data_IF_231660809708
#
_entry.id   IF_231660809708
#
_cell.length_a   1.000
_cell.length_b   1.000
_cell.length_c   1.000
_cell.angle_alpha   90.00
_cell.angle_beta   90.00
_cell.angle_gamma   90.00
#
_symmetry.space_group_name_H-M   'P 1'
#
loop_
_entity.id
_entity.type
_entity.pdbx_description
1 polymer ?
#
# COMPACT_ATOMS: atom_id res chain seq x y z
N UNK A 1 -5.66 23.81 -44.27
CA UNK A 1 -5.80 23.83 -42.55
C UNK A 1 -6.78 22.93 -42.32
N UNK A 2 -8.04 22.93 -42.65
CA UNK A 2 -8.98 22.36 -42.10
C UNK A 2 -9.15 20.76 -42.10
N UNK A 3 -8.60 20.67 -43.63
CA UNK A 3 -8.73 19.47 -44.08
C UNK A 3 -7.77 18.41 -43.31
N UNK A 4 -6.43 19.10 -43.03
CA UNK A 4 -5.46 18.17 -41.77
C UNK A 4 -6.16 18.23 -40.91
N UNK A 5 -6.72 19.34 -39.90
CA UNK A 5 -7.08 18.99 -39.11
C UNK A 5 -8.50 17.94 -38.44
N UNK A 6 -9.47 18.41 -40.00
CA UNK A 6 -10.27 16.74 -39.73
C UNK A 6 -9.87 15.13 -40.23
N UNK A 7 -8.34 15.09 -41.29
CA UNK A 7 -7.77 14.16 -40.98
C UNK A 7 -6.90 13.36 -39.45
N UNK A 8 -6.41 14.70 -39.01
CA UNK A 8 -5.88 14.19 -37.19
C UNK A 8 -6.95 14.10 -37.19
N UNK A 9 -8.02 14.62 -36.54
CA UNK A 9 -8.91 14.05 -35.87
C UNK A 9 -9.68 12.35 -35.72
N UNK A 10 -9.61 12.62 -36.84
CA UNK A 10 -10.16 11.03 -37.56
C UNK A 10 -9.28 10.23 -36.96
N UNK A 11 -7.55 10.38 -37.34
CA UNK A 11 -6.45 9.72 -36.96
C UNK A 11 -6.30 9.24 -35.36
N UNK A 12 -6.76 10.37 -35.38
CA UNK A 12 -6.40 10.44 -33.41
C UNK A 12 -7.59 9.73 -32.84
N UNK A 13 -8.89 9.81 -32.83
CA UNK A 13 -9.57 8.99 -32.74
C UNK A 13 -9.78 7.38 -33.12
N UNK A 14 -8.90 7.17 -33.87
CA UNK A 14 -8.78 5.92 -34.41
C UNK A 14 -7.86 4.93 -33.38
N UNK A 15 -6.39 6.09 -33.43
CA UNK A 15 -5.19 5.61 -32.31
C UNK A 15 -5.87 5.54 -30.75
N UNK A 16 -6.73 6.38 -30.53
CA UNK A 16 -6.89 5.86 -29.14
C UNK A 16 -7.57 4.92 -28.77
N UNK A 17 -8.83 4.98 -29.55
CA UNK A 17 -9.54 3.28 -29.72
C UNK A 17 -8.91 2.15 -29.52
N UNK A 18 -7.51 2.29 -30.73
CA UNK A 18 -6.85 1.17 -30.83
C UNK A 18 -5.91 0.98 -29.59
N UNK A 19 -5.09 2.19 -29.12
CA UNK A 19 -4.18 2.29 -27.77
C UNK A 19 -4.88 1.81 -26.46
N UNK A 20 -6.21 2.35 -26.24
CA UNK A 20 -7.36 1.92 -24.93
C UNK A 20 -7.21 0.46 -25.21
N UNK A 21 -7.62 -0.47 -26.42
CA UNK A 21 -7.90 -1.38 -26.55
C UNK A 21 -6.90 -2.18 -26.01
N UNK A 22 -5.27 -2.23 -26.43
CA UNK A 22 -4.44 -3.11 -26.52
C UNK A 22 -3.71 -2.21 -24.77
N UNK A 23 -4.34 -1.07 -24.61
CA UNK A 23 -3.29 -1.10 -23.04
C UNK A 23 -4.26 -1.54 -21.87
N UNK A 24 -6.11 -1.72 -22.00
CA UNK A 24 -6.96 -2.53 -21.15
C UNK A 24 -6.08 -4.26 -20.72
N UNK A 25 -5.18 -5.27 -21.70
CA UNK A 25 -4.74 -5.85 -21.78
C UNK A 25 -3.27 -6.05 -21.48
N UNK A 26 -2.78 -4.77 -21.08
CA UNK A 26 -1.43 -4.76 -20.35
C UNK A 26 -1.04 -4.93 -18.73
N UNK A 27 -0.71 -6.03 -18.42
CA UNK A 27 -0.95 -6.85 -16.72
C UNK A 27 0.90 -6.08 -16.09
N UNK A 28 1.42 -6.02 -16.96
CA UNK A 28 2.91 -5.10 -16.83
C UNK A 28 3.37 -3.95 -16.26
N UNK A 29 3.32 -3.47 -14.87
CA UNK A 29 3.47 -1.99 -14.81
C UNK A 29 3.98 -1.50 -15.45
N UNK A 30 5.85 -1.91 -16.28
CA UNK A 30 6.77 -1.66 -16.89
C UNK A 30 6.64 -1.10 -18.64
N UNK A 31 5.77 -2.09 -18.62
CA UNK A 31 4.93 -2.12 -20.14
C UNK A 31 4.05 -0.99 -20.34
N UNK A 32 3.12 -0.44 -19.35
CA UNK A 32 2.28 0.35 -19.26
C UNK A 32 3.23 2.12 -18.94
N UNK A 33 4.33 1.87 -17.99
CA UNK A 33 5.09 3.22 -18.23
C UNK A 33 5.76 3.37 -19.43
N UNK A 34 6.33 1.90 -20.31
CA UNK A 34 7.03 2.62 -21.70
C UNK A 34 6.07 2.85 -22.68
N UNK A 35 4.63 2.53 -22.74
CA UNK A 35 3.67 2.80 -23.36
C UNK A 35 3.31 4.59 -23.16
N UNK A 36 3.05 4.81 -22.15
CA UNK A 36 3.05 6.17 -21.34
C UNK A 36 3.94 7.20 -21.46
N UNK A 37 5.23 6.70 -21.84
CA UNK A 37 6.15 7.56 -22.17
C UNK A 37 6.19 8.05 -23.40
N UNK A 38 6.19 6.67 -24.03
CA UNK A 38 5.70 6.88 -25.73
C UNK A 38 4.74 7.78 -26.33
N UNK A 39 3.51 7.98 -25.77
CA UNK A 39 2.33 8.53 -25.31
C UNK A 39 2.76 10.24 -25.60
N UNK A 40 3.31 10.60 -24.22
CA UNK A 40 3.96 12.07 -24.15
C UNK A 40 4.94 11.87 -24.93
N UNK A 41 5.93 11.65 -25.51
CA UNK A 41 6.92 12.29 -26.37
C UNK A 41 6.24 12.56 -27.67
N UNK A 42 5.28 11.58 -27.92
CA UNK A 42 4.22 11.50 -29.12
C UNK A 42 3.47 12.79 -29.25
N UNK A 43 2.65 13.16 -28.07
CA UNK A 43 2.04 14.80 -27.69
C UNK A 43 2.83 15.51 -28.05
N UNK A 44 3.77 15.83 -27.06
CA UNK A 44 4.83 16.66 -26.48
C UNK A 44 5.25 17.09 -28.26
N UNK A 45 5.76 16.38 -29.12
CA UNK A 45 6.19 16.63 -30.36
C UNK A 45 5.34 17.07 -31.19
N UNK A 46 4.22 16.71 -31.52
CA UNK A 46 2.53 17.38 -32.18
C UNK A 46 2.29 18.79 -31.47
N UNK A 47 2.43 18.80 -29.98
CA UNK A 47 2.33 19.66 -29.46
C UNK A 47 3.19 21.35 -30.27
N UNK A 48 4.29 20.92 -30.30
CA UNK A 48 5.53 21.49 -30.75
C UNK A 48 4.95 21.77 -32.67
N UNK A 49 3.90 21.12 -33.08
CA UNK A 49 3.80 21.41 -34.74
C UNK A 49 2.25 22.26 -34.45
N UNK A 50 2.08 22.43 -33.29
CA UNK A 50 0.72 22.94 -33.23
C UNK A 50 -0.88 22.35 -33.22
N UNK A 51 -0.41 20.96 -33.25
CA UNK A 51 -1.26 19.98 -33.23
C UNK A 51 -1.81 19.86 -32.14
N UNK A 52 -3.66 19.88 -32.21
CA UNK A 52 -4.83 19.62 -30.58
C UNK A 52 -4.17 18.26 -30.31
N UNK A 53 -3.43 18.08 -28.48
CA UNK A 53 -3.10 16.76 -28.33
C UNK A 53 -4.10 16.58 -26.88
N UNK A 54 -5.55 17.35 -26.86
CA UNK A 54 -5.73 17.07 -25.86
C UNK A 54 -6.58 15.71 -25.22
N UNK A 55 -6.66 15.04 -26.39
CA UNK A 55 -7.81 13.78 -26.62
C UNK A 55 -6.23 12.24 -25.59
N UNK A 56 -5.11 12.61 -26.63
CA UNK A 56 -3.79 11.72 -25.85
C UNK A 56 -3.66 11.87 -24.39
N UNK A 57 -4.00 13.38 -23.50
CA UNK A 57 -3.56 13.26 -22.48
C UNK A 57 -4.91 12.83 -21.48
N UNK A 58 -5.69 12.93 -22.29
CA UNK A 58 -7.68 12.38 -21.52
C UNK A 58 -7.17 10.83 -21.50
N UNK A 59 -6.35 10.25 -22.90
CA UNK A 59 -6.60 8.79 -22.60
C UNK A 59 -5.48 8.46 -21.70
N UNK A 60 -4.64 9.47 -21.64
CA UNK A 60 -3.15 9.00 -20.38
C UNK A 60 -3.61 8.97 -18.61
N UNK A 61 -4.60 9.52 -18.36
CA UNK A 61 -5.02 9.65 -17.40
C UNK A 61 -6.69 8.07 -17.35
N UNK A 62 -6.89 7.92 -18.69
CA UNK A 62 -7.33 6.62 -18.37
C UNK A 62 -6.47 5.50 -18.45
N UNK A 63 -5.34 5.82 -18.71
CA UNK A 63 -3.95 4.75 -18.78
C UNK A 63 -3.96 4.52 -16.69
N UNK A 64 -3.89 6.00 -16.50
CA UNK A 64 -3.04 5.72 -14.93
C UNK A 64 -4.32 5.16 -14.18
N UNK A 65 -5.40 4.92 -14.16
CA UNK A 65 -6.42 4.51 -13.54
C UNK A 65 -5.97 2.69 -13.44
N UNK A 66 -5.85 2.18 -14.94
CA UNK A 66 -5.56 0.67 -15.20
C UNK A 66 -4.05 0.46 -14.67
N UNK A 67 -3.39 1.22 -14.53
CA UNK A 67 -1.82 1.55 -14.09
C UNK A 67 -1.85 1.34 -12.48
N UNK A 68 -2.63 1.95 -12.20
CA UNK A 68 -2.97 1.99 -10.42
C UNK A 68 -3.49 0.75 -10.06
N UNK A 69 -4.86 0.26 -10.67
CA UNK A 69 -5.63 -1.23 -10.27
C UNK A 69 -4.26 -2.45 -10.71
N UNK A 70 -3.17 -2.56 -11.86
CA UNK A 70 -2.23 -3.25 -11.81
C UNK A 70 -1.16 -3.56 -10.88
N UNK A 71 -0.99 -1.77 -10.66
CA UNK A 71 -0.21 -2.14 -8.94
C UNK A 71 -0.84 -2.55 -7.80
N UNK A 72 -2.09 -2.20 -7.48
CA UNK A 72 -2.59 -2.75 -6.68
C UNK A 72 -2.65 -3.95 -6.40
N UNK A 73 -2.92 -5.20 -7.67
CA UNK A 73 -2.75 -6.37 -7.76
C UNK A 73 -1.24 -7.00 -7.75
N UNK A 74 -0.68 -6.05 -7.88
CA UNK A 74 0.69 -7.16 -7.78
C UNK A 74 1.21 -6.40 -6.27
N UNK A 75 1.01 -5.59 -5.68
CA UNK A 75 1.28 -5.56 -4.63
C UNK A 75 0.25 -6.08 -3.18
N UNK A 76 -0.87 -6.87 -3.65
CA UNK A 76 -1.67 -7.60 -2.97
C UNK A 76 -0.71 -8.96 -3.22
N UNK A 77 -0.42 -9.34 -3.97
CA UNK A 77 0.81 -10.12 -4.09
C UNK A 77 2.14 -10.32 -2.94
N UNK A 78 2.48 -9.19 -3.22
CA UNK A 78 3.68 -8.87 -2.31
C UNK A 78 3.29 -8.77 -0.96
N UNK A 79 2.32 -8.39 -0.70
CA UNK A 79 1.86 -8.12 0.92
C UNK A 79 1.63 -9.53 1.08
N UNK A 80 0.97 -10.52 0.64
CA UNK A 80 0.46 -11.51 0.92
C UNK A 80 2.12 -12.77 1.42
N UNK A 81 2.66 -12.40 0.10
CA UNK A 81 4.11 -12.86 0.58
C UNK A 81 4.78 -12.77 1.80
N UNK A 82 4.56 -11.38 2.04
CA UNK A 82 5.05 -10.79 3.61
C UNK A 82 4.96 -11.52 4.25
N UNK A 83 3.58 -11.81 4.70
CA UNK A 83 2.46 -12.26 5.39
C UNK A 83 2.39 -13.55 6.05
N UNK A 84 2.60 -14.39 4.63
CA UNK A 84 3.13 -15.57 4.70
C UNK A 84 4.46 -16.07 4.97
N UNK A 85 5.23 -15.52 4.81
CA UNK A 85 6.69 -15.61 5.46
C UNK A 85 7.19 -15.11 6.49
N UNK A 86 6.50 -14.61 7.36
CA UNK A 86 6.38 -13.35 8.71
C UNK A 86 6.40 -14.67 9.86
N UNK A 87 7.25 -14.78 10.70
CA UNK A 87 7.61 -15.32 11.36
C UNK A 87 6.89 -14.91 13.04
N UNK A 88 5.60 -13.88 12.49
CA UNK A 88 5.38 -13.12 13.96
C UNK A 88 5.92 -13.12 15.07
N UNK A 89 7.08 -12.69 15.35
CA UNK A 89 7.42 -12.53 16.70
C UNK A 89 8.66 -10.99 16.83
N UNK A 90 8.89 -10.86 17.98
CA UNK A 90 9.39 -9.54 18.25
C UNK A 90 10.62 -9.49 17.79
N UNK A 91 11.86 -8.59 16.46
CA UNK A 91 12.65 -8.86 16.07
C UNK A 91 14.31 -8.61 17.38
N UNK A 92 14.64 -9.51 17.22
CA UNK A 92 15.53 -9.61 18.12
C UNK A 92 17.11 -8.72 17.40
N UNK A 93 17.43 -8.09 18.08
CA UNK A 93 18.22 -6.79 17.73
C UNK A 93 19.91 -7.26 18.43
N UNK A 94 20.59 -8.51 17.56
CA UNK A 94 22.14 -8.83 18.57
C UNK A 94 23.29 -7.72 18.71
N UNK A 95 22.88 -6.17 17.85
CA UNK A 95 23.89 -5.49 17.55
C UNK A 95 23.56 -4.44 17.36
N UNK A 96 24.35 -3.05 17.11
CA UNK A 96 23.86 -1.64 16.50
C UNK A 96 23.73 -1.74 15.21
N UNK A 97 24.42 -2.79 14.54
CA UNK A 97 24.32 -2.72 13.34
C UNK A 97 22.95 -3.11 12.66
N UNK A 98 22.40 -4.00 13.35
CA UNK A 98 21.05 -4.57 12.81
C UNK A 98 20.12 -3.47 13.75
N UNK A 99 20.37 -2.85 14.52
CA UNK A 99 19.02 -1.31 15.30
C UNK A 99 19.42 -0.68 14.19
N UNK A 100 20.09 0.27 13.34
CA UNK A 100 20.48 1.11 12.71
C UNK A 100 19.95 0.50 11.36
N UNK A 101 20.21 -0.45 10.79
CA UNK A 101 19.35 -1.00 9.34
C UNK A 101 17.92 -0.71 9.75
N UNK A 102 17.33 -1.88 10.68
CA UNK A 102 16.10 -1.97 11.05
C UNK A 102 15.15 -0.07 11.55
N UNK A 103 15.68 0.68 11.76
CA UNK A 103 15.42 2.27 11.92
C UNK A 103 15.71 3.23 10.82
N UNK A 104 16.50 3.18 10.11
CA UNK A 104 16.61 3.25 8.53
C UNK A 104 15.66 2.89 7.99
N UNK A 105 15.15 2.01 8.11
CA UNK A 105 13.79 1.29 7.34
C UNK A 105 12.27 1.58 7.92
N UNK A 106 12.42 1.66 8.74
CA UNK A 106 10.88 2.25 10.01
C UNK A 106 11.70 2.85 10.27
N UNK A 107 10.46 4.24 10.65
CA UNK A 107 10.76 5.35 11.64
C UNK A 107 10.15 5.01 13.01
N UNK A 108 10.80 4.58 14.13
CA UNK A 108 10.58 3.82 15.33
C UNK A 108 11.58 4.43 16.47
N UNK A 109 10.95 5.36 16.97
CA UNK A 109 11.60 5.52 18.49
C UNK A 109 11.17 5.72 19.91
N UNK A 110 11.96 4.65 20.29
CA UNK A 110 11.46 4.59 21.50
C UNK A 110 12.97 4.56 22.34
N UNK A 111 12.80 5.52 23.66
CA UNK A 111 14.29 6.29 24.24
C UNK A 111 14.29 5.25 25.41
N UNK A 112 13.33 4.47 25.56
CA UNK A 112 13.69 3.82 26.50
C UNK A 112 14.41 2.05 25.85
N UNK A 113 13.77 1.97 24.82
CA UNK A 113 14.61 0.79 24.20
C UNK A 113 16.01 1.02 24.09
N UNK A 114 16.46 2.69 23.40
CA UNK A 114 17.46 2.84 23.25
C UNK A 114 18.40 3.22 24.26
N UNK A 115 18.17 2.99 25.61
CA UNK A 115 18.90 2.96 26.72
C UNK A 115 19.58 1.54 27.20
N UNK A 116 18.73 0.65 27.11
CA UNK A 116 18.85 -0.77 26.77
C UNK A 116 20.62 -1.01 26.70
N UNK A 117 21.18 -2.34 27.14
CA UNK A 117 22.38 -3.16 26.45
C UNK A 117 21.55 -3.80 25.53
N UNK A 118 22.25 -4.24 24.42
CA UNK A 118 22.13 -5.29 23.60
C UNK A 118 22.63 -6.52 24.05
N UNK A 119 21.82 -7.79 23.96
CA UNK A 119 20.38 -8.03 22.73
C UNK A 119 19.11 -6.91 22.97
N UNK A 120 18.81 -6.36 22.05
CA UNK A 120 17.10 -5.82 22.42
C UNK A 120 16.36 -6.09 21.61
N UNK A 121 15.03 -6.20 21.84
CA UNK A 121 14.23 -6.76 20.95
C UNK A 121 12.96 -5.78 20.75
N UNK A 122 12.68 -5.59 19.48
CA UNK A 122 11.77 -4.50 18.91
C UNK A 122 10.25 -4.85 19.08
N UNK A 123 9.56 -4.45 20.02
CA UNK A 123 8.02 -4.60 19.58
C UNK A 123 7.01 -5.71 18.74
N UNK A 124 7.47 -5.16 18.02
CA UNK A 124 6.93 -5.52 16.35
C UNK A 124 8.05 -6.64 15.83
N UNK A 125 7.17 -7.52 15.22
CA UNK A 125 8.08 -8.20 13.33
C UNK A 125 8.54 -7.56 12.62
N UNK A 126 9.30 -8.67 11.37
CA UNK A 126 9.82 -7.80 10.37
C UNK A 126 8.18 -7.86 9.28
N UNK A 127 7.27 -7.92 9.68
CA UNK A 127 6.13 -7.52 8.80
C UNK A 127 5.97 -6.17 8.72
N UNK A 128 6.18 -5.32 10.12
CA UNK A 128 6.00 -4.03 10.13
C UNK A 128 7.10 -3.14 9.21
N UNK A 129 8.29 -3.41 9.64
CA UNK A 129 9.60 -2.52 8.23
C UNK A 129 9.46 -2.72 6.88
N UNK A 130 8.79 -4.15 6.58
CA UNK A 130 8.65 -4.86 5.86
C UNK A 130 7.25 -4.23 4.79
N UNK A 131 6.45 -4.44 5.19
CA UNK A 131 4.89 -3.62 4.72
C UNK A 131 5.20 -2.11 4.48
N UNK A 132 5.81 -1.01 5.60
CA UNK A 132 5.77 0.13 5.38
C UNK A 132 6.98 0.07 4.37
N UNK A 133 8.20 -0.41 3.92
CA UNK A 133 8.81 -0.37 3.24
C UNK A 133 8.42 -0.36 1.36
N UNK A 134 7.36 -1.52 1.31
CA UNK A 134 6.62 -1.82 0.25
C UNK A 134 5.95 -0.15 -0.21
N UNK A 135 5.39 -0.13 1.26
CA UNK A 135 3.91 1.53 0.87
C UNK A 135 5.06 2.43 0.56
N UNK A 136 6.40 2.44 1.00
CA UNK A 136 6.80 3.93 0.41
C UNK A 136 7.61 3.16 -1.16
N UNK A 137 7.65 2.27 -1.41
CA UNK A 137 7.58 1.38 -3.25
C UNK A 137 6.38 1.91 -3.99
N UNK A 138 5.51 1.94 -3.25
CA UNK A 138 4.13 1.79 -4.36
C UNK A 138 4.56 3.49 -4.43
N UNK A 139 3.93 4.21 -3.52
CA UNK A 139 4.14 5.70 -3.29
C UNK A 139 4.92 6.31 -4.50
N UNK A 140 6.60 5.91 -4.49
CA UNK A 140 7.13 6.27 -5.70
C UNK A 140 6.55 5.37 -7.11
N UNK A 141 6.27 4.40 -6.97
CA UNK A 141 5.37 3.64 -8.14
C UNK A 141 4.71 4.56 -8.89
N UNK A 142 3.62 5.16 -7.88
CA UNK A 142 2.92 6.18 -8.06
C UNK A 142 3.30 7.49 -8.65
N UNK A 143 4.23 7.90 -7.64
CA UNK A 143 4.73 8.66 -8.85
C UNK A 143 5.57 9.15 -10.05
N UNK A 144 6.21 8.12 -10.39
CA UNK A 144 7.00 7.94 -11.53
C UNK A 144 5.32 7.62 -12.41
N UNK A 145 4.58 7.59 -12.53
CA UNK A 145 3.95 7.34 -13.56
C UNK A 145 3.33 9.14 -13.82
N UNK A 146 3.09 10.04 -13.11
CA UNK A 146 2.64 10.62 -12.90
C UNK A 146 3.40 11.98 -13.55
N UNK A 147 4.43 11.64 -13.76
CA UNK A 147 6.17 12.60 -14.35
C UNK A 147 5.70 12.59 -15.81
N UNK A 148 6.03 13.97 -16.09
CA UNK A 148 5.38 14.12 -17.58
C UNK A 148 4.43 14.04 -18.45
N UNK A 149 2.86 14.38 -16.86
CA UNK A 149 1.82 13.89 -17.44
C UNK A 149 1.32 15.45 -17.68
N UNK A 150 2.00 16.92 -17.43
CA UNK A 150 2.04 18.27 -17.07
C UNK A 150 0.68 18.35 -16.13
N UNK A 151 0.61 17.12 -14.92
CA UNK A 151 0.18 17.77 -13.71
C UNK A 151 0.63 18.78 -12.76
N UNK A 152 -0.16 19.25 -12.35
CA UNK A 152 0.30 19.71 -11.30
C UNK A 152 0.58 19.45 -9.77
N UNK A 153 1.73 19.93 -9.11
CA UNK A 153 2.15 19.49 -7.96
C UNK A 153 1.16 18.80 -7.19
N UNK A 154 0.03 19.86 -6.59
CA UNK A 154 -1.50 19.52 -6.48
C UNK A 154 -2.43 18.10 -6.84
N UNK A 155 -2.55 18.17 -8.39
CA UNK A 155 -3.24 17.19 -8.67
C UNK A 155 -2.19 15.61 -8.55
N UNK A 156 -0.79 15.46 -8.55
CA UNK A 156 0.23 14.56 -8.25
C UNK A 156 -0.09 13.88 -6.43
N UNK A 157 -0.09 15.15 -6.00
CA UNK A 157 -0.47 14.87 -4.32
C UNK A 157 -1.61 14.31 -4.21
N UNK A 158 -2.80 14.75 -4.45
CA UNK A 158 -4.15 13.76 -4.48
C UNK A 158 -3.96 12.79 -5.27
N UNK A 159 -3.52 12.60 -6.16
CA UNK A 159 -3.58 11.25 -7.01
C UNK A 159 -2.73 10.30 -6.37
N UNK A 160 -1.70 10.24 -5.53
CA UNK A 160 -0.55 9.67 -4.83
C UNK A 160 -1.47 9.41 -3.44
N UNK A 161 -2.11 10.19 -3.14
CA UNK A 161 -2.96 10.40 -1.98
C UNK A 161 -4.34 9.02 -1.74
N UNK A 162 -4.62 9.28 -2.83
CA UNK A 162 -6.08 8.79 -3.35
C UNK A 162 -5.61 7.30 -3.61
N UNK A 163 -3.91 6.97 -4.78
CA UNK A 163 -3.86 5.19 -4.42
C UNK A 163 -3.09 5.02 -3.72
N UNK A 164 -2.50 5.70 -2.58
CA UNK A 164 -2.03 4.82 -1.33
C UNK A 164 -2.95 4.44 -0.28
N UNK A 165 -4.24 5.65 -0.20
CA UNK A 165 -5.35 4.85 0.38
C UNK A 165 -6.53 4.03 -0.20
N UNK A 166 -6.26 3.52 -1.63
CA UNK A 166 -7.06 2.27 -1.98
C UNK A 166 -6.31 1.31 -1.65
N UNK A 167 -4.29 1.22 -1.63
CA UNK A 167 -3.67 0.13 -1.26
C UNK A 167 -4.06 -0.26 0.34
N UNK A 168 -3.83 0.51 1.04
CA UNK A 168 -4.13 0.39 2.63
C UNK A 168 -5.63 -0.19 2.91
N UNK A 169 -6.58 0.70 2.12
CA UNK A 169 -8.08 0.22 2.64
C UNK A 169 -8.41 -1.09 2.24
N UNK A 170 -8.15 -1.27 1.00
CA UNK A 170 -8.42 -2.17 -0.03
C UNK A 170 -7.58 -3.60 -0.06
N UNK A 171 -6.29 -3.43 -0.23
CA UNK A 171 -5.40 -4.02 -0.44
C UNK A 171 -4.90 -4.70 0.58
N UNK A 172 -4.26 -4.08 1.06
CA UNK A 172 -3.56 -4.40 2.75
C UNK A 172 -4.71 -4.80 3.98
N UNK A 173 -5.68 -4.10 3.83
CA UNK A 173 -6.80 -4.70 4.93
C UNK A 173 -7.21 -6.35 4.36
N UNK A 174 -7.87 -6.58 3.22
CA UNK A 174 -7.97 -7.88 2.40
C UNK A 174 -6.96 -8.76 3.29
N UNK A 175 -5.37 -8.61 2.53
CA UNK A 175 -4.33 -9.01 3.17
C UNK A 175 -4.47 -9.28 4.44
N UNK A 176 -4.66 -8.54 5.57
CA UNK A 176 -4.91 -9.03 7.25
C UNK A 176 -6.28 -9.48 7.35
N UNK A 177 -6.79 -9.47 6.88
CA UNK A 177 -8.48 -10.03 6.91
C UNK A 177 -8.18 -11.66 6.88
N UNK A 178 -7.70 -11.82 5.52
CA UNK A 178 -7.02 -13.01 5.09
C UNK A 178 -6.18 -14.10 5.97
N UNK A 179 -5.58 -13.04 6.70
CA UNK A 179 -4.39 -13.73 7.62
C UNK A 179 -5.00 -13.84 8.64
N UNK A 180 -5.78 -12.85 9.61
CA UNK A 180 -6.80 -12.81 11.25
C UNK A 180 -7.40 -14.46 10.59
N UNK A 181 -8.35 -14.49 9.54
CA UNK A 181 -9.26 -15.32 9.54
C UNK A 181 -8.75 -16.99 9.18
N UNK A 182 -7.68 -17.34 8.74
CA UNK A 182 -6.38 -18.34 9.15
C UNK A 182 -6.90 -19.45 10.35
N UNK A 183 -7.70 -20.69 9.64
CA UNK A 183 -7.47 -21.67 11.29
C UNK A 183 -6.75 -21.56 11.60
N UNK A 184 -5.32 -21.61 11.41
CA UNK A 184 -4.21 -22.55 12.05
C UNK A 184 -3.14 -20.95 12.44
N UNK A 185 -3.97 -19.99 12.60
CA UNK A 185 -3.26 -19.02 13.16
C UNK A 185 -3.32 -18.90 14.78
N UNK A 186 -2.34 -18.83 15.55
CA UNK A 186 -2.12 -19.10 17.32
C UNK A 186 -2.17 -17.87 17.42
N UNK A 187 -2.89 -17.97 18.38
CA UNK A 187 -2.88 -16.63 19.77
C UNK A 187 -2.27 -15.55 19.76
N UNK A 188 -1.06 -15.84 20.11
CA UNK A 188 0.27 -15.86 19.87
C UNK A 188 0.70 -14.92 18.81
N UNK A 189 0.47 -15.52 17.72
CA UNK A 189 0.44 -14.99 16.38
C UNK A 189 -0.90 -13.43 15.88
N UNK A 190 -1.51 -14.04 16.17
CA UNK A 190 -3.21 -12.55 16.21
C UNK A 190 -2.34 -11.79 16.96
N UNK A 191 -2.01 -11.59 18.84
CA UNK A 191 -1.57 -10.79 19.25
C UNK A 191 -0.50 -9.57 19.10
N UNK A 192 0.65 -10.45 18.25
CA UNK A 192 1.49 -9.67 17.42
C UNK A 192 1.45 -9.08 16.29
N UNK A 193 0.13 -9.41 15.46
CA UNK A 193 -0.67 -9.05 14.59
C UNK A 193 -1.36 -7.59 14.74
N UNK A 194 -2.12 -7.74 16.16
CA UNK A 194 -2.50 -6.42 16.89
C UNK A 194 -1.54 -5.35 16.97
N UNK A 195 -0.21 -5.59 18.07
CA UNK A 195 0.85 -5.26 17.81
C UNK A 195 1.17 -4.11 16.23
N UNK A 196 1.28 -5.21 15.49
CA UNK A 196 2.37 -5.08 14.68
C UNK A 196 1.42 -3.55 13.55
N UNK A 197 -0.01 -4.11 13.79
CA UNK A 197 -0.92 -2.83 13.29
C UNK A 197 -0.88 -1.77 13.68
N UNK A 198 -0.75 -1.71 15.23
CA UNK A 198 -0.69 -0.45 16.05
C UNK A 198 0.85 0.43 15.79
N UNK A 199 1.87 -0.25 15.39
CA UNK A 199 3.10 0.39 14.88
C UNK A 199 2.49 1.09 13.75
N UNK A 200 1.96 0.16 12.60
CA UNK A 200 1.54 0.71 11.38
C UNK A 200 0.76 1.91 11.28
N UNK A 201 -0.04 1.78 12.08
CA UNK A 201 -1.01 3.06 12.66
C UNK A 201 -0.39 4.45 12.47
N UNK A 202 0.60 4.03 13.46
CA UNK A 202 1.54 5.40 14.01
C UNK A 202 2.36 5.73 12.78
N UNK A 203 2.46 4.69 12.30
CA UNK A 203 3.64 5.13 11.44
C UNK A 203 3.03 5.62 9.90
N UNK A 204 1.77 5.69 9.80
CA UNK A 204 1.04 6.54 8.56
C UNK A 204 1.19 7.99 8.84
N UNK A 205 1.35 8.57 9.67
CA UNK A 205 2.06 10.21 9.90
C UNK A 205 3.28 10.38 8.87
N UNK A 206 4.43 9.16 9.44
CA UNK A 206 5.21 8.86 8.36
C UNK A 206 5.06 8.92 6.92
N UNK A 207 4.12 7.95 6.58
CA UNK A 207 3.80 8.37 4.75
C UNK A 207 3.24 9.63 4.81
N UNK A 208 2.35 10.27 5.42
CA UNK A 208 1.95 11.31 4.83
C UNK A 208 3.13 12.31 4.79
N UNK A 209 4.14 12.26 5.95
CA UNK A 209 5.28 13.55 5.70
C UNK A 209 6.39 13.44 3.98
N UNK A 210 6.40 11.80 4.07
CA UNK A 210 6.76 11.49 2.98
C UNK A 210 6.78 11.83 1.93
N UNK A 211 4.87 11.70 1.67
CA UNK A 211 4.13 12.01 0.64
C UNK A 211 4.51 13.48 0.55
N UNK A 212 4.18 14.26 1.32
CA UNK A 212 4.38 15.99 0.97
C UNK A 212 5.40 16.46 1.04
N UNK A 213 6.53 15.60 1.24
CA UNK A 213 7.96 15.94 0.93
C UNK A 213 8.59 15.91 -0.65
N UNK A 214 7.60 14.40 -1.33
CA UNK A 214 8.30 14.27 -2.45
C UNK A 214 7.70 15.00 -3.50
N UNK A 215 6.26 15.52 -2.82
CA UNK A 215 5.88 16.35 -3.72
C UNK A 215 5.58 17.86 -3.95
N UNK A 216 6.49 18.34 -2.64
CA UNK A 216 6.81 19.82 -2.36
C UNK A 216 5.30 20.37 -2.13
N UNK A 217 4.00 19.90 -1.56
CA UNK A 217 2.81 20.44 -1.13
C UNK A 217 2.50 20.89 0.00
N UNK A 218 2.14 21.97 0.29
CA UNK A 218 1.82 22.08 1.65
C UNK A 218 0.85 21.60 2.58
N UNK A 219 1.08 20.98 3.76
CA UNK A 219 -0.05 20.18 4.43
C UNK A 219 -0.64 20.85 4.51
N UNK A 220 -0.86 22.48 4.71
CA UNK A 220 -1.51 23.57 5.99
C UNK A 220 -2.95 23.78 4.28
N UNK A 221 -3.00 23.77 2.97
CA UNK A 221 -3.77 23.85 2.01
C UNK A 221 -5.33 23.11 2.51
N UNK A 222 -6.56 23.49 2.43
CA UNK A 222 -7.44 23.11 3.38
C UNK A 222 -8.14 22.12 2.57
N UNK A 223 -7.60 21.35 1.58
CA UNK A 223 -8.24 20.31 0.67
C UNK A 223 -6.82 18.90 0.99
N UNK A 224 -5.82 19.05 1.67
CA UNK A 224 -4.99 17.77 1.65
C UNK A 224 -5.77 16.15 2.26
N UNK A 225 -5.94 15.13 1.10
CA UNK A 225 -6.53 14.20 1.65
C UNK A 225 -5.94 13.28 2.70
N UNK A 226 -6.13 12.91 4.42
CA UNK A 226 -5.27 12.44 5.07
C UNK A 226 -5.45 11.11 4.66
N UNK A 227 -4.38 10.31 5.00
CA UNK A 227 -4.66 8.68 5.09
C UNK A 227 -5.80 7.96 5.71
N UNK A 228 -6.57 6.88 5.37
CA UNK A 228 -7.03 6.19 5.80
C UNK A 228 -6.13 5.18 6.58
N UNK A 229 -5.37 4.91 6.61
CA UNK A 229 -4.44 3.97 7.45
C UNK A 229 -4.70 4.04 8.97
N UNK A 230 -5.26 4.79 9.68
CA UNK A 230 -5.77 4.53 10.88
C UNK A 230 -7.21 3.75 11.26
N UNK A 231 -8.10 4.03 9.96
CA UNK A 231 -9.22 3.53 10.05
C UNK A 231 -8.90 2.20 9.53
N UNK A 232 -8.46 1.54 8.86
CA UNK A 232 -7.85 0.26 8.08
C UNK A 232 -7.38 -0.51 9.18
N UNK A 233 -6.17 0.05 9.84
CA UNK A 233 -5.63 -0.47 10.80
C UNK A 233 -6.37 -1.19 12.42
N UNK A 234 -7.20 0.00 12.94
CA UNK A 234 -8.41 -0.39 13.49
C UNK A 234 -9.63 -1.18 13.51
N UNK A 235 -9.86 -1.09 12.28
CA UNK A 235 -10.63 -2.86 11.77
C UNK A 235 -9.90 -3.86 11.44
N UNK A 236 -9.10 -3.94 11.70
CA UNK A 236 -8.26 -5.34 11.49
C UNK A 236 -7.96 -5.57 13.03
N UNK A 237 -7.54 -4.71 13.41
CA UNK A 237 -6.95 -5.04 15.27
C UNK A 237 -8.85 -5.41 15.26
N UNK A 238 -9.67 -5.05 15.45
CA UNK A 238 -11.02 -5.39 15.71
C UNK A 238 -11.55 -6.89 14.88
N UNK A 239 -10.98 -7.31 14.20
CA UNK A 239 -11.53 -8.23 13.77
C UNK A 239 -10.46 -9.60 14.63
N UNK A 240 -8.97 -8.96 14.43
CA UNK A 240 -8.25 -9.96 15.69
C UNK A 240 -8.55 -10.05 17.02
N UNK A 241 -9.00 -9.08 17.20
CA UNK A 241 -9.85 -9.49 18.84
C UNK A 241 -10.94 -10.34 19.03
N UNK A 242 -11.86 -9.92 17.85
CA UNK A 242 -12.86 -10.92 18.07
C UNK A 242 -12.45 -12.48 17.71
N UNK A 243 -11.58 -12.79 16.80
CA UNK A 243 -10.99 -13.87 16.58
C UNK A 243 -10.42 -14.43 17.70
N UNK A 244 -9.23 -13.63 18.54
CA UNK A 244 -8.73 -14.10 20.04
C UNK A 244 -9.65 -14.66 21.35
N UNK A 245 -10.94 -13.96 20.92
CA UNK A 245 -12.28 -14.21 22.28
C UNK A 245 -12.59 -15.50 21.61
N UNK A 246 -13.11 -15.73 20.27
CA UNK A 246 -13.60 -16.95 19.52
C UNK A 246 -12.01 -18.07 20.03
N UNK A 247 -11.15 -17.76 19.48
CA UNK A 247 -9.99 -18.84 20.14
C UNK A 247 -9.99 -19.37 22.03
N UNK A 248 -9.76 -18.37 22.39
CA UNK A 248 -10.08 -18.51 23.61
C UNK A 248 -11.30 -18.81 24.22
N UNK A 249 -12.57 -19.00 23.81
CA UNK A 249 -13.71 -19.61 24.35
C UNK A 249 -13.58 -20.97 23.76
N UNK A 250 -13.11 -21.30 22.55
CA UNK A 250 -13.06 -22.75 22.26
C UNK A 250 -12.04 -23.48 23.02
N UNK A 251 -10.79 -23.05 23.03
CA UNK A 251 -9.73 -23.40 24.14
C UNK A 251 -10.27 -23.96 25.32
N UNK A 252 -11.38 -22.78 26.06
CA UNK A 252 -11.88 -23.11 27.25
C UNK A 252 -12.66 -24.27 26.95
N UNK A 253 -13.86 -24.33 26.17
CA UNK A 253 -14.84 -25.53 26.09
C UNK A 253 -14.02 -26.65 25.73
N UNK A 254 -13.05 -26.77 25.02
CA UNK A 254 -12.34 -28.10 25.00
C UNK A 254 -11.70 -28.46 26.08
N UNK A 255 -11.24 -27.63 27.27
CA UNK A 255 -10.69 -28.51 28.79
C UNK A 255 -11.51 -28.24 29.46
N UNK A 256 -13.35 -27.96 29.34
CA UNK A 256 -14.41 -28.26 30.15
C UNK A 256 -15.07 -29.82 29.64
N UNK A 257 -14.48 -30.10 28.34
CA UNK A 257 -14.73 -31.24 27.50
C UNK A 257 -14.30 -31.94 27.93
N UNK A 258 -12.70 -32.18 28.40
CA UNK A 258 -11.93 -33.44 29.69
C UNK A 258 -11.73 -33.26 30.82
N UNK A 259 -12.70 -32.22 31.39
CA UNK A 259 -12.76 -32.26 32.92
C UNK A 259 -14.15 -33.59 32.91
N UNK A 260 -13.30 -34.96 33.37
CA UNK A 260 -14.44 -36.21 33.96
C UNK A 260 -14.93 -35.51 35.52
N UNK A 261 -15.80 -34.28 34.99
CA UNK A 261 -16.78 -34.32 36.58
C UNK A 261 -17.58 -35.46 36.97
N UNK A 262 -16.81 -35.73 38.26
CA UNK A 262 -17.09 -36.64 38.89
C UNK A 262 -18.50 -37.09 39.47
N UNK A 263 -19.59 -37.10 39.01
CA UNK A 263 -21.22 -36.55 39.61
C UNK A 263 -21.32 -37.47 40.26
N UNK A 264 -20.86 -38.34 40.75
CA UNK A 264 -20.86 -39.21 42.01
C UNK A 264 -20.22 -38.89 43.45
N UNK A 265 -19.46 -37.82 43.70
CA UNK A 265 -18.82 -37.35 45.02
C UNK A 265 -20.26 -37.54 46.00
N UNK A 266 -19.99 -37.88 47.37
CA UNK A 266 -21.01 -38.40 48.16
C UNK A 266 -21.36 -37.69 49.06
#
# INVERSE_FOLDING_TARGET
>A
RAYIEQLWDMALSKTTAALRTHSSYCSDPSLVLDLKNLIVLFADTLQGYGFPVNQLFEMLLEIQDQYSETLLKKWAGVFRNILDSDNYSPIPVPDEEVYKKIVGQFPFQDAELEKQPFPKKFPFSEFVPKVYSQIKEFIYACLKFSEDLHLSSTEVDDMIRKSTNLLLTRTLSNCLQNVIKRKNVGLTELVQIIINTTHLEKSCRFLEEFITNITNVLPDTVHTTKLYGTTTFKDARHAAEEEIYTNLNQKIDQFLQLADYDWLAP
#
